data_IF_094503842495
#
_entry.id   IF_094503842495
#
_cell.length_a   1.000
_cell.length_b   1.000
_cell.length_c   1.000
_cell.angle_alpha   90.00
_cell.angle_beta   90.00
_cell.angle_gamma   90.00
#
_symmetry.space_group_name_H-M   'P 1'
#
loop_
_entity.id
_entity.type
_entity.pdbx_description
1 polymer ?
#
# COMPACT_ATOMS: atom_id res chain seq x y z
N UNK A 1 -80.10 -38.29 -43.40
CA UNK A 1 -78.76 -39.44 -42.46
C UNK A 1 -78.15 -39.29 -41.23
N UNK A 2 -77.45 -39.87 -40.36
CA UNK A 2 -77.23 -39.36 -39.21
C UNK A 2 -77.50 -38.22 -38.24
N UNK A 3 -77.76 -38.03 -37.25
CA UNK A 3 -77.68 -38.44 -36.02
C UNK A 3 -76.55 -38.28 -35.15
N UNK A 4 -75.83 -37.74 -34.00
CA UNK A 4 -77.02 -37.53 -32.96
C UNK A 4 -76.45 -36.47 -31.66
N UNK A 5 -77.84 -36.18 -31.58
CA UNK A 5 -78.23 -34.89 -29.97
C UNK A 5 -77.12 -35.59 -29.27
N UNK A 6 -76.38 -34.35 -28.31
CA UNK A 6 -77.44 -34.56 -27.04
C UNK A 6 -77.10 -32.85 -26.00
N UNK A 7 -78.19 -32.72 -25.59
CA UNK A 7 -78.57 -31.30 -24.85
C UNK A 7 -77.93 -31.28 -23.71
N UNK A 8 -77.77 -30.31 -22.78
CA UNK A 8 -78.70 -29.88 -21.84
C UNK A 8 -77.36 -28.45 -21.16
N UNK A 9 -78.33 -27.23 -20.77
CA UNK A 9 -79.08 -26.91 -20.01
C UNK A 9 -78.27 -25.57 -19.47
N UNK A 10 -78.85 -24.26 -19.43
CA UNK A 10 -78.73 -23.24 -18.93
C UNK A 10 -78.59 -23.40 -17.34
N UNK A 11 -78.08 -22.56 -16.88
CA UNK A 11 -77.85 -21.85 -15.76
C UNK A 11 -77.13 -20.15 -15.50
N UNK A 12 -77.74 -19.29 -15.50
CA UNK A 12 -76.76 -18.07 -15.08
C UNK A 12 -76.50 -17.94 -13.38
N UNK A 13 -75.40 -17.10 -13.45
CA UNK A 13 -75.32 -16.72 -12.28
C UNK A 13 -74.25 -15.49 -12.63
N UNK A 14 -74.95 -14.02 -12.97
CA UNK A 14 -74.39 -12.91 -12.53
C UNK A 14 -74.28 -12.66 -10.91
N UNK A 15 -72.82 -12.58 -10.34
CA UNK A 15 -73.16 -11.09 -9.74
C UNK A 15 -71.56 -11.07 -9.18
N UNK A 16 -70.93 -9.84 -9.36
CA UNK A 16 -70.13 -9.12 -8.07
C UNK A 16 -68.98 -8.71 -8.65
N UNK A 17 -68.60 -8.54 -9.71
CA UNK A 17 -67.36 -7.56 -9.58
C UNK A 17 -67.14 -6.57 -9.10
N UNK A 18 -66.88 -6.64 -7.93
CA UNK A 18 -67.09 -5.56 -6.92
C UNK A 18 -65.60 -4.91 -6.72
N UNK A 19 -65.25 -3.92 -7.72
CA UNK A 19 -63.97 -3.46 -7.42
C UNK A 19 -63.78 -2.24 -5.68
N UNK A 20 -62.84 -3.19 -5.00
CA UNK A 20 -62.64 -2.05 -3.91
C UNK A 20 -61.31 -2.44 -3.65
N UNK A 21 -60.52 -0.72 -4.16
CA UNK A 21 -59.34 -0.51 -4.01
C UNK A 21 -59.46 -0.29 -2.42
N UNK A 22 -58.30 -1.39 -1.73
CA UNK A 22 -58.15 -1.30 -0.33
C UNK A 22 -56.16 -1.28 -0.68
N UNK A 23 -55.86 -0.62 -0.51
CA UNK A 23 -54.52 -0.90 -0.02
C UNK A 23 -54.38 -1.31 0.96
N UNK A 24 -54.85 -2.29 1.52
CA UNK A 24 -54.71 -2.81 2.44
C UNK A 24 -53.65 -4.41 2.34
N UNK A 25 -52.43 -4.14 2.80
CA UNK A 25 -51.43 -5.47 2.30
C UNK A 25 -52.81 -6.29 3.69
N UNK A 26 -52.71 -7.64 2.72
CA UNK A 26 -52.89 -8.92 3.21
C UNK A 26 -52.74 -8.88 4.33
N UNK A 27 -54.01 -9.39 5.15
CA UNK A 27 -53.62 -10.21 6.52
C UNK A 27 -52.77 -10.98 6.17
N UNK A 28 -51.46 -11.13 7.26
CA UNK A 28 -50.43 -12.25 7.44
C UNK A 28 -50.51 -13.34 7.67
N UNK A 29 -50.46 -14.20 6.42
CA UNK A 29 -50.82 -15.59 6.70
C UNK A 29 -50.70 -16.46 8.27
N UNK A 30 -51.71 -16.61 8.62
CA UNK A 30 -51.62 -17.24 10.08
C UNK A 30 -50.44 -18.04 10.54
N UNK A 31 -50.32 -19.14 9.69
CA UNK A 31 -48.94 -20.07 9.52
C UNK A 31 -47.67 -19.22 9.88
N UNK A 32 -47.23 -17.91 9.11
CA UNK A 32 -46.64 -17.02 8.84
C UNK A 32 -45.81 -16.77 10.43
N UNK A 33 -47.25 -16.43 10.74
CA UNK A 33 -47.64 -15.54 12.58
C UNK A 33 -46.93 -16.62 13.72
N UNK A 34 -47.64 -17.75 13.25
CA UNK A 34 -47.31 -18.97 14.43
C UNK A 34 -45.60 -19.13 14.06
N UNK A 35 -44.98 -18.96 13.30
CA UNK A 35 -43.57 -19.32 12.85
C UNK A 35 -42.31 -18.52 13.61
N UNK A 36 -42.80 -17.18 13.19
CA UNK A 36 -42.60 -15.98 13.76
C UNK A 36 -42.60 -16.15 15.13
N UNK A 37 -43.95 -16.62 16.29
CA UNK A 37 -44.09 -16.41 17.68
C UNK A 37 -42.84 -18.08 18.16
N UNK A 38 -43.12 -19.18 17.52
CA UNK A 38 -42.05 -20.27 17.68
C UNK A 38 -41.05 -19.32 18.42
N UNK A 39 -40.29 -18.77 16.84
CA UNK A 39 -38.73 -18.56 17.75
C UNK A 39 -38.82 -16.84 18.56
N UNK A 40 -40.01 -15.95 18.72
CA UNK A 40 -39.70 -15.15 19.43
C UNK A 40 -40.34 -15.88 21.45
N UNK A 41 -40.87 -16.65 21.22
CA UNK A 41 -40.48 -17.53 22.56
C UNK A 41 -39.80 -18.45 22.72
N UNK A 42 -39.07 -18.65 22.17
CA UNK A 42 -37.53 -19.31 22.39
C UNK A 42 -37.18 -18.96 23.86
N UNK A 43 -37.18 -19.65 24.94
CA UNK A 43 -36.27 -19.15 26.48
C UNK A 43 -34.75 -19.13 25.84
N UNK A 44 -33.87 -17.92 26.39
CA UNK A 44 -32.34 -17.76 26.06
C UNK A 44 -32.07 -18.85 27.01
N UNK A 45 -31.03 -19.90 26.26
CA UNK A 45 -30.42 -20.68 26.85
C UNK A 45 -29.51 -20.10 28.24
N UNK A 46 -29.28 -19.24 28.27
CA UNK A 46 -28.31 -18.68 29.51
C UNK A 46 -29.15 -17.88 30.82
N UNK A 47 -30.07 -16.99 30.27
CA UNK A 47 -31.24 -16.82 31.19
C UNK A 47 -32.52 -17.21 31.06
N UNK A 48 -33.44 -18.20 31.76
CA UNK A 48 -34.59 -18.41 31.46
C UNK A 48 -35.38 -17.66 31.70
N UNK A 49 -35.63 -16.14 32.48
CA UNK A 49 -35.92 -14.72 32.50
C UNK A 49 -36.62 -14.28 31.13
N UNK A 50 -36.20 -14.50 30.10
CA UNK A 50 -35.72 -13.72 29.13
C UNK A 50 -36.26 -14.67 27.68
N UNK A 51 -37.27 -14.34 27.14
CA UNK A 51 -37.14 -14.98 25.64
C UNK A 51 -36.35 -14.28 24.88
N UNK A 52 -35.97 -15.25 23.77
CA UNK A 52 -35.46 -14.60 22.14
C UNK A 52 -36.17 -13.41 21.65
N UNK A 53 -37.56 -13.13 21.72
CA UNK A 53 -38.36 -11.98 21.29
C UNK A 53 -38.02 -10.77 22.51
N UNK A 54 -38.18 -11.06 23.79
CA UNK A 54 -37.82 -9.85 24.13
C UNK A 54 -36.50 -9.68 24.56
N UNK A 55 -35.45 -10.28 23.88
CA UNK A 55 -34.17 -9.80 23.84
C UNK A 55 -33.93 -8.78 22.71
N UNK A 56 -34.34 -9.53 21.56
CA UNK A 56 -34.10 -8.61 20.22
C UNK A 56 -34.97 -7.56 19.73
N UNK A 57 -36.24 -7.31 20.12
CA UNK A 57 -37.05 -6.44 19.80
C UNK A 57 -36.74 -5.38 20.63
N UNK A 58 -36.05 -5.27 21.93
CA UNK A 58 -35.52 -4.34 22.75
C UNK A 58 -34.20 -3.93 22.54
N UNK A 59 -33.61 -4.31 21.28
CA UNK A 59 -32.34 -3.35 20.96
C UNK A 59 -31.92 -1.99 21.03
N UNK A 60 -31.10 -1.32 21.77
CA UNK A 60 -31.19 0.30 21.40
C UNK A 60 -30.23 0.53 20.48
N UNK A 61 -29.61 0.03 19.98
CA UNK A 61 -28.74 0.37 18.63
C UNK A 61 -29.84 -0.29 17.34
N UNK A 62 -30.69 -0.37 17.23
CA UNK A 62 -32.06 -0.86 15.98
C UNK A 62 -32.86 0.53 16.31
N UNK A 63 -33.17 0.81 14.64
CA UNK A 63 -34.10 1.81 14.70
C UNK A 63 -35.57 1.41 14.58
N UNK A 64 -35.08 0.48 13.96
CA UNK A 64 -36.39 -0.65 13.89
C UNK A 64 -36.66 -2.07 13.78
N UNK A 65 -37.20 -2.58 14.12
CA UNK A 65 -37.04 -4.04 14.43
C UNK A 65 -38.13 -4.49 13.28
N UNK A 66 -37.82 -5.73 12.79
CA UNK A 66 -38.56 -6.59 11.61
C UNK A 66 -38.78 -8.17 11.62
N UNK A 67 -39.71 -8.53 11.61
CA UNK A 67 -39.75 -10.13 11.60
C UNK A 67 -40.82 -10.72 10.50
N UNK A 68 -40.01 -11.30 9.12
CA UNK A 68 -40.68 -12.01 8.24
C UNK A 68 -40.46 -13.40 8.52
N UNK A 69 -40.89 -14.23 7.32
CA UNK A 69 -41.18 -15.68 7.11
C UNK A 69 -40.31 -15.63 5.35
N UNK A 70 -39.30 -16.32 5.22
CA UNK A 70 -39.03 -16.98 3.96
C UNK A 70 -38.54 -18.37 3.76
N UNK A 71 -38.76 -18.35 2.36
CA UNK A 71 -38.35 -19.97 2.01
C UNK A 71 -36.79 -20.21 1.16
N UNK A 72 -36.01 -20.80 1.57
CA UNK A 72 -34.59 -20.82 0.72
C UNK A 72 -34.78 -21.97 0.27
N UNK A 73 -33.54 -21.47 -0.85
CA UNK A 73 -33.61 -22.13 -1.91
C UNK A 73 -33.67 -23.55 -1.85
N UNK A 74 -33.42 -24.02 -0.72
CA UNK A 74 -33.79 -25.54 -0.84
C UNK A 74 -34.65 -25.95 -0.26
N UNK A 75 -35.89 -25.15 0.07
CA UNK A 75 -37.38 -25.35 0.31
C UNK A 75 -37.41 -25.27 1.83
N UNK A 76 -36.37 -24.92 2.66
CA UNK A 76 -36.80 -24.48 3.98
C UNK A 76 -37.27 -23.50 4.86
N UNK A 77 -38.46 -23.43 5.47
CA UNK A 77 -39.23 -22.24 6.06
C UNK A 77 -38.11 -21.53 7.08
N UNK A 78 -37.54 -20.66 7.10
CA UNK A 78 -37.27 -19.88 7.64
C UNK A 78 -37.85 -18.49 8.47
N UNK A 79 -37.63 -18.03 9.42
CA UNK A 79 -37.77 -16.68 10.24
C UNK A 79 -36.39 -16.48 10.14
N UNK A 80 -37.05 -14.60 9.52
CA UNK A 80 -35.71 -14.01 9.68
C UNK A 80 -35.98 -12.95 10.51
N UNK A 81 -35.42 -12.28 11.43
CA UNK A 81 -35.63 -11.12 12.43
C UNK A 81 -34.50 -9.87 11.22
N UNK A 82 -34.74 -8.82 11.21
CA UNK A 82 -33.95 -7.79 11.34
C UNK A 82 -34.18 -6.42 12.01
N UNK A 83 -32.90 -6.07 12.10
CA UNK A 83 -32.34 -5.04 12.85
C UNK A 83 -31.83 -3.68 12.02
N UNK A 84 -32.40 -2.61 11.71
CA UNK A 84 -31.93 -1.58 10.90
C UNK A 84 -30.87 -0.79 11.82
N UNK A 85 -29.79 -1.06 11.85
CA UNK A 85 -28.27 -0.41 12.84
C UNK A 85 -28.47 0.69 12.47
N UNK A 86 -29.30 1.70 12.34
CA UNK A 86 -29.32 3.37 11.61
C UNK A 86 -29.48 4.38 12.32
N UNK A 87 -29.34 3.72 13.93
CA UNK A 87 -29.26 5.15 14.63
C UNK A 87 -28.36 5.83 14.78
N UNK A 88 -28.57 7.22 15.02
CA UNK A 88 -27.78 8.23 14.36
C UNK A 88 -26.74 8.36 15.17
N UNK A 89 -26.57 7.76 16.61
CA UNK A 89 -24.94 7.35 17.11
C UNK A 89 -24.32 6.30 16.50
N UNK A 90 -24.58 5.49 15.49
CA UNK A 90 -24.37 3.97 15.68
C UNK A 90 -23.88 4.60 13.72
N UNK A 91 -24.75 5.51 13.00
CA UNK A 91 -24.40 5.67 12.06
C UNK A 91 -22.98 6.88 12.32
N UNK A 92 -23.48 7.90 12.89
CA UNK A 92 -21.91 9.06 13.29
C UNK A 92 -20.94 7.69 13.46
N UNK A 93 -20.75 6.34 14.65
CA UNK A 93 -19.69 6.23 14.74
C UNK A 93 -19.02 5.23 13.44
N UNK A 94 -19.66 4.81 12.51
CA UNK A 94 -19.12 4.14 11.81
C UNK A 94 -18.89 4.81 10.62
N UNK A 95 -19.30 5.87 10.52
CA UNK A 95 -19.11 7.33 9.12
C UNK A 95 -17.86 7.72 9.54
N UNK A 96 -17.33 7.98 11.45
CA UNK A 96 -16.36 8.64 11.57
C UNK A 96 -15.42 8.02 11.55
N UNK A 97 -15.47 6.67 11.81
CA UNK A 97 -14.54 5.43 11.56
C UNK A 97 -13.66 5.31 10.22
N UNK A 98 -14.59 5.20 9.34
CA UNK A 98 -14.61 5.15 7.79
C UNK A 98 -13.87 6.49 7.26
N UNK A 99 -14.67 7.38 7.64
CA UNK A 99 -13.81 8.65 6.74
C UNK A 99 -12.52 9.02 7.13
N UNK A 100 -12.39 8.51 8.68
CA UNK A 100 -10.83 8.80 9.17
C UNK A 100 -9.66 7.78 8.39
N UNK A 101 -10.55 6.40 8.49
CA UNK A 101 -9.52 5.25 7.94
C UNK A 101 -9.05 5.90 5.97
N UNK A 102 -10.09 6.03 5.20
CA UNK A 102 -10.03 6.53 3.98
C UNK A 102 -9.41 7.78 4.04
N UNK A 103 -9.38 8.71 4.89
CA UNK A 103 -8.51 10.00 5.06
C UNK A 103 -7.29 9.48 5.12
N UNK A 104 -6.60 8.30 6.31
CA UNK A 104 -5.66 8.52 6.62
C UNK A 104 -5.13 7.21 5.00
N UNK A 105 -5.56 6.60 4.75
CA UNK A 105 -4.89 6.22 2.99
C UNK A 105 -4.88 6.76 2.37
N UNK A 106 -5.77 7.94 1.98
CA UNK A 106 -5.68 8.81 0.70
C UNK A 106 -4.60 9.61 1.13
N UNK A 107 -4.01 10.18 2.00
CA UNK A 107 -3.10 11.28 2.86
C UNK A 107 -1.67 10.31 2.31
N UNK A 108 -1.56 9.38 3.23
CA UNK A 108 -0.55 8.03 2.66
C UNK A 108 -0.14 8.02 1.03
N UNK A 109 -0.67 7.61 -0.13
CA UNK A 109 -0.64 7.32 -1.14
C UNK A 109 -0.67 8.73 -1.76
N UNK A 110 -1.19 9.82 -1.35
CA UNK A 110 -0.58 11.52 -1.76
C UNK A 110 0.74 11.65 -1.22
N UNK A 111 1.06 11.63 -0.51
CA UNK A 111 2.57 11.64 -0.35
C UNK A 111 3.26 10.98 -0.61
N UNK A 112 3.39 9.45 -1.11
CA UNK A 112 3.80 8.32 -2.06
C UNK A 112 3.89 8.85 -3.55
N UNK A 113 2.39 9.30 -3.75
CA UNK A 113 2.84 9.82 -4.95
C UNK A 113 3.45 11.45 -5.17
N UNK A 114 3.62 12.30 -4.35
CA UNK A 114 4.58 13.64 -4.58
C UNK A 114 5.91 13.27 -4.20
N UNK A 115 6.38 12.50 -3.76
CA UNK A 115 7.71 12.12 -3.41
C UNK A 115 8.55 11.05 -5.08
N UNK A 116 7.27 10.24 -5.27
CA UNK A 116 7.84 9.42 -6.15
C UNK A 116 8.56 10.42 -7.35
N UNK A 117 9.85 9.78 -7.90
CA UNK A 117 10.23 10.85 -8.82
C UNK A 117 10.68 12.52 -8.40
N UNK A 118 10.06 12.44 -7.26
CA UNK A 118 11.29 14.08 -6.90
C UNK A 118 12.68 14.34 -6.84
N UNK A 119 13.31 15.32 -7.17
CA UNK A 119 14.47 15.08 -7.28
C UNK A 119 15.14 14.86 -6.04
N UNK A 120 14.65 15.17 -4.48
CA UNK A 120 15.42 14.53 -3.78
C UNK A 120 15.40 12.86 -3.78
N UNK A 121 13.60 12.12 -3.97
CA UNK A 121 13.85 10.98 -4.65
C UNK A 121 14.90 10.33 -5.72
N UNK A 122 15.00 11.07 -6.31
CA UNK A 122 15.67 10.68 -7.49
C UNK A 122 17.56 10.24 -7.13
N UNK A 123 17.71 11.77 -6.46
CA UNK A 123 19.07 11.80 -5.93
C UNK A 123 19.75 10.67 -4.92
N UNK A 124 18.50 10.25 -3.52
CA UNK A 124 18.59 9.53 -2.64
C UNK A 124 19.09 7.96 -3.63
N UNK A 125 18.76 7.85 -4.67
CA UNK A 125 18.56 6.63 -5.19
C UNK A 125 19.96 6.31 -6.63
N UNK A 126 20.62 7.44 -6.08
CA UNK A 126 22.01 7.77 -7.41
C UNK A 126 23.01 8.81 -6.58
N UNK A 127 22.63 8.97 -4.97
CA UNK A 127 23.85 9.59 -4.24
C UNK A 127 25.21 9.01 -4.17
N UNK A 128 25.69 7.97 -4.50
CA UNK A 128 26.61 7.17 -4.96
C UNK A 128 27.50 7.96 -6.18
N UNK A 129 26.67 7.16 -7.48
CA UNK A 129 27.08 7.42 -8.44
C UNK A 129 27.33 9.73 -8.72
N UNK A 130 26.54 10.04 -8.08
CA UNK A 130 26.74 11.27 -7.75
C UNK A 130 28.34 11.75 -7.30
N UNK A 131 28.16 11.27 -6.58
CA UNK A 131 29.44 11.33 -5.43
C UNK A 131 30.84 11.03 -6.22
N UNK A 132 30.62 9.63 -6.68
CA UNK A 132 31.86 9.03 -7.65
C UNK A 132 32.15 10.31 -9.06
N UNK A 133 30.55 10.96 -9.74
CA UNK A 133 31.14 11.19 -10.52
C UNK A 133 31.65 12.70 -10.38
N UNK A 134 30.88 13.42 -9.30
CA UNK A 134 31.76 14.77 -8.59
C UNK A 134 33.52 14.28 -8.42
N UNK A 135 33.70 12.85 -7.86
CA UNK A 135 35.42 12.60 -7.67
C UNK A 135 36.10 12.80 -8.63
N UNK A 136 35.67 12.23 -9.53
CA UNK A 136 35.82 11.64 -11.08
C UNK A 136 36.29 13.31 -11.43
N UNK A 137 35.26 13.80 -11.47
CA UNK A 137 35.14 15.57 -12.24
C UNK A 137 36.44 16.61 -11.24
N UNK A 138 36.68 16.17 -10.63
CA UNK A 138 37.87 17.14 -9.48
C UNK A 138 38.70 16.45 -9.77
N UNK A 139 39.06 14.95 -9.64
CA UNK A 139 40.30 14.01 -10.82
C UNK A 139 40.52 14.52 -11.94
N UNK A 140 39.57 15.06 -12.44
CA UNK A 140 40.31 15.63 -14.13
C UNK A 140 40.58 16.62 -14.29
N UNK A 141 40.15 17.81 -13.37
CA UNK A 141 40.62 19.31 -13.04
C UNK A 141 42.11 19.47 -12.36
N UNK A 142 42.15 18.44 -11.80
CA UNK A 142 43.24 18.13 -11.63
C UNK A 142 44.88 17.51 -12.18
N UNK A 143 44.37 16.58 -12.85
CA UNK A 143 45.05 15.92 -14.28
C UNK A 143 45.01 17.09 -15.29
N UNK A 144 44.03 17.97 -15.90
CA UNK A 144 44.50 18.98 -16.85
C UNK A 144 45.00 20.20 -16.01
N UNK A 145 45.26 20.37 -14.94
CA UNK A 145 46.12 21.36 -14.68
C UNK A 145 47.87 20.74 -14.61
N UNK A 146 48.01 19.31 -14.39
CA UNK A 146 49.30 18.85 -14.32
C UNK A 146 49.57 18.85 -15.57
N UNK A 147 48.37 18.49 -16.70
CA UNK A 147 49.03 18.92 -18.21
C UNK A 147 49.75 20.15 -18.77
N UNK A 148 49.58 20.93 -18.25
CA UNK A 148 50.17 22.35 -18.53
C UNK A 148 51.09 22.99 -18.25
N UNK A 149 51.92 21.71 -17.23
CA UNK A 149 53.79 22.15 -17.22
C UNK A 149 54.45 21.17 -17.90
N UNK A 150 55.21 21.53 -18.15
CA UNK A 150 56.40 20.43 -18.38
C UNK A 150 57.28 19.86 -17.38
N UNK A 151 57.21 18.60 -16.95
CA UNK A 151 57.95 17.77 -15.81
C UNK A 151 59.28 17.21 -16.47
N UNK A 152 59.93 17.39 -17.36
CA UNK A 152 61.48 16.76 -18.51
C UNK A 152 61.76 16.86 -17.27
N UNK A 153 62.15 18.58 -16.31
CA UNK A 153 63.22 18.58 -15.46
C UNK A 153 63.47 17.85 -14.58
N UNK A 154 62.12 17.27 -14.28
CA UNK A 154 62.19 16.52 -12.71
C UNK A 154 62.30 14.81 -13.50
N UNK A 155 62.09 14.21 -14.18
CA UNK A 155 61.76 12.79 -14.83
C UNK A 155 62.98 12.11 -14.21
N UNK A 156 64.65 12.64 -14.40
CA UNK A 156 65.55 11.63 -14.16
C UNK A 156 65.15 11.42 -12.65
N UNK A 157 65.27 12.73 -11.90
CA UNK A 157 65.36 12.72 -10.51
C UNK A 157 64.50 12.50 -9.49
N UNK A 158 63.00 12.36 -9.92
CA UNK A 158 61.77 11.33 -9.28
C UNK A 158 62.22 9.83 -8.94
N UNK A 159 62.12 9.41 -7.59
CA UNK A 159 62.04 8.12 -7.43
C UNK A 159 60.35 8.15 -7.49
N UNK A 160 59.41 7.07 -8.40
CA UNK A 160 58.51 6.76 -7.91
C UNK A 160 57.98 5.90 -7.10
N UNK A 161 58.02 5.51 -5.66
CA UNK A 161 57.76 4.34 -4.22
C UNK A 161 56.46 3.92 -4.78
N UNK A 162 56.30 2.81 -5.60
CA UNK A 162 55.18 1.72 -5.45
C UNK A 162 56.00 0.54 -5.83
N UNK A 163 54.91 -0.79 -5.74
CA UNK A 163 55.10 -1.92 -5.68
C UNK A 163 55.93 -2.64 -6.64
N UNK A 164 56.17 -2.03 -7.51
CA UNK A 164 57.16 -2.40 -8.70
C UNK A 164 58.65 -1.62 -8.57
N UNK A 165 58.82 -1.58 -7.11
CA UNK A 165 60.98 -0.54 -7.27
C UNK A 165 61.64 -1.97 -7.46
N UNK A 166 62.24 -1.50 -8.53
CA UNK A 166 62.86 -2.54 -9.29
C UNK A 166 63.86 -2.98 -8.99
N UNK A 167 64.03 -4.27 -8.08
CA UNK A 167 64.84 -4.67 -7.72
C UNK A 167 66.32 -5.11 -8.51
N UNK A 168 67.25 -4.38 -8.25
CA UNK A 168 68.16 -5.26 -8.73
C UNK A 168 69.32 -5.95 -8.61
N UNK A 169 68.74 -7.56 -8.89
CA UNK A 169 69.03 -8.34 -8.65
C UNK A 169 70.55 -8.77 -8.62
N UNK A 170 71.20 -7.73 -9.26
CA UNK A 170 72.78 -7.91 -9.57
C UNK A 170 73.48 -6.94 -8.63
N UNK A 171 73.11 -6.23 -7.89
CA UNK A 171 73.85 -5.19 -6.99
C UNK A 171 73.41 -5.16 -5.40
N UNK A 172 71.84 -5.82 -5.68
CA UNK A 172 71.44 -6.04 -4.28
C UNK A 172 70.69 -4.79 -3.31
N UNK A 173 70.41 -3.71 -4.72
CA UNK A 173 70.39 -2.44 -4.39
C UNK A 173 68.92 -2.10 -5.07
N UNK A 174 67.96 -1.18 -4.50
CA UNK A 174 66.59 -0.31 -4.93
C UNK A 174 67.50 0.43 -6.07
N UNK A 175 67.38 0.01 -7.33
CA UNK A 175 67.78 0.98 -8.80
C UNK A 175 67.54 2.43 -8.74
N UNK A 176 66.69 2.82 -7.64
CA UNK A 176 66.60 4.01 -7.65
C UNK A 176 67.03 5.15 -6.19
N UNK A 177 68.47 4.07 -5.64
CA UNK A 177 69.03 4.54 -5.11
C UNK A 177 69.78 6.01 -4.85
N UNK A 178 69.94 6.39 -6.14
CA UNK A 178 70.37 7.75 -6.88
C UNK A 178 69.59 8.79 -6.68
N UNK A 179 68.12 8.54 -6.66
CA UNK A 179 67.06 9.67 -7.54
C UNK A 179 67.14 10.60 -5.99
N UNK A 180 66.51 11.73 -6.47
CA UNK A 180 66.60 12.85 -5.68
C UNK A 180 65.45 13.69 -4.74
N UNK A 181 64.30 12.72 -5.54
CA UNK A 181 62.97 13.14 -5.36
C UNK A 181 61.92 11.98 -5.05
N UNK A 182 61.27 11.51 -3.69
CA UNK A 182 60.28 11.08 -3.88
C UNK A 182 59.07 11.54 -4.16
N UNK A 183 58.16 10.59 -4.92
CA UNK A 183 56.59 11.06 -5.37
C UNK A 183 55.87 9.64 -4.82
N UNK A 184 55.31 10.20 -3.77
CA UNK A 184 54.57 8.94 -2.71
C UNK A 184 52.76 9.88 -2.41
N UNK A 185 51.90 9.07 -3.11
CA UNK A 185 50.47 9.42 -2.56
C UNK A 185 50.28 11.00 -3.27
N UNK A 186 51.02 11.09 -4.37
CA UNK A 186 50.96 12.34 -5.18
C UNK A 186 51.63 13.44 -4.58
N UNK A 187 52.40 13.51 -3.84
CA UNK A 187 53.15 14.69 -3.18
C UNK A 187 54.69 14.00 -3.41
N UNK A 188 55.54 15.03 -3.59
CA UNK A 188 56.73 15.32 -4.26
C UNK A 188 57.37 15.66 -3.10
N UNK A 189 58.43 14.90 -2.79
CA UNK A 189 59.60 15.53 -1.22
C UNK A 189 60.68 15.42 -1.73
N UNK A 190 61.31 16.00 -1.62
CA UNK A 190 62.68 15.83 -1.45
C UNK A 190 64.04 15.06 -0.87
N UNK A 191 64.64 14.35 -1.12
CA UNK A 191 65.87 13.65 -0.29
C UNK A 191 66.98 14.52 0.31
N UNK A 192 67.49 15.30 -0.91
CA UNK A 192 68.97 16.29 -0.83
C UNK A 192 68.20 17.43 -1.86
N UNK A 193 67.74 17.79 -0.52
CA UNK A 193 67.17 19.63 -1.11
C UNK A 193 68.29 20.37 -1.50
N UNK A 194 69.80 20.44 -1.33
CA UNK A 194 70.53 21.10 -1.63
C UNK A 194 71.12 20.64 -2.83
N UNK A 195 70.69 19.71 -3.59
CA UNK A 195 71.09 19.66 -5.05
C UNK A 195 70.33 19.75 -6.09
N UNK A 196 69.10 20.70 -5.86
CA UNK A 196 68.27 20.67 -6.75
C UNK A 196 68.37 22.01 -7.86
N UNK A 197 67.82 22.49 -8.65
CA UNK A 197 67.95 23.88 -9.63
C UNK A 197 66.44 24.05 -8.84
N UNK A 198 67.02 25.95 -8.94
CA UNK A 198 65.68 26.50 -8.93
C UNK A 198 64.47 26.27 -9.33
N UNK A 199 64.55 26.19 -10.57
CA UNK A 199 63.45 25.30 -11.85
C UNK A 199 62.98 24.31 -11.07
N UNK A 200 63.65 23.01 -10.81
CA UNK A 200 63.13 21.60 -10.10
C UNK A 200 62.43 21.97 -8.77
N UNK A 201 63.09 23.40 -7.65
CA UNK A 201 62.54 23.63 -6.40
C UNK A 201 61.12 24.05 -6.89
N UNK A 202 60.39 24.86 -7.62
CA UNK A 202 59.56 25.56 -8.18
C UNK A 202 58.37 24.58 -9.37
N UNK A 203 58.99 23.54 -9.86
CA UNK A 203 58.11 22.84 -10.38
C UNK A 203 58.00 21.59 -9.00
N UNK A 204 58.34 21.37 -8.30
CA UNK A 204 58.13 20.67 -7.13
C UNK A 204 56.86 21.41 -6.55
N UNK A 205 56.93 22.54 -5.94
CA UNK A 205 56.13 23.69 -5.53
C UNK A 205 54.54 23.76 -6.27
N UNK A 206 54.78 24.10 -7.82
CA UNK A 206 53.82 23.26 -8.51
C UNK A 206 52.94 22.29 -8.42
N UNK A 207 53.89 21.09 -8.55
CA UNK A 207 52.95 20.11 -8.30
C UNK A 207 52.23 19.60 -7.24
N UNK A 208 52.99 19.69 -5.88
CA UNK A 208 52.52 19.73 -4.80
C UNK A 208 51.01 20.80 -4.50
N UNK A 209 51.40 21.51 -5.12
CA UNK A 209 49.88 22.76 -4.93
C UNK A 209 48.88 22.57 -5.98
N UNK A 210 49.16 21.45 -7.00
CA UNK A 210 48.30 21.14 -7.46
C UNK A 210 47.56 19.50 -6.57
N UNK A 211 48.14 19.05 -5.99
CA UNK A 211 48.33 17.38 -5.87
C UNK A 211 47.74 17.59 -4.20
N UNK A 212 48.17 18.64 -3.24
CA UNK A 212 48.13 18.63 -1.64
C UNK A 212 47.07 18.80 -1.53
N UNK A 213 46.17 19.34 -1.91
CA UNK A 213 44.57 19.98 -1.96
C UNK A 213 44.11 18.53 -1.58
N UNK A 214 43.89 17.57 -0.92
CA UNK A 214 43.30 16.18 -0.22
C UNK A 214 42.28 16.36 0.90
N UNK A 215 40.99 16.36 0.59
CA UNK A 215 40.14 15.32 0.87
C UNK A 215 39.94 14.39 0.15
N UNK A 216 40.25 13.62 -0.96
CA UNK A 216 40.80 12.04 -1.60
C UNK A 216 41.97 12.04 -1.30
N UNK A 217 42.08 10.30 -0.98
CA UNK A 217 43.10 9.61 -0.93
C UNK A 217 44.41 9.76 -1.54
N UNK A 218 45.40 8.54 -1.38
CA UNK A 218 46.24 8.54 -1.91
C UNK A 218 46.06 9.27 -3.91
N UNK A 219 46.83 9.94 -4.44
CA UNK A 219 46.34 10.41 -5.84
C UNK A 219 47.96 9.21 -6.46
N UNK A 220 47.39 8.41 -7.80
CA UNK A 220 48.18 7.84 -8.22
C UNK A 220 49.18 7.92 -9.20
N UNK A 221 50.85 7.39 -8.38
CA UNK A 221 52.23 8.59 -9.04
C UNK A 221 52.26 8.18 -10.15
N UNK A 222 51.59 7.46 -10.95
CA UNK A 222 51.41 7.17 -12.45
C UNK A 222 51.00 8.16 -13.23
N UNK A 223 49.99 9.09 -12.82
CA UNK A 223 50.29 10.32 -13.03
C UNK A 223 51.37 11.39 -13.47
N UNK A 224 52.64 10.87 -12.63
CA UNK A 224 53.45 12.14 -13.25
C UNK A 224 54.47 11.81 -14.67
N UNK A 225 54.14 10.21 -15.03
CA UNK A 225 54.69 9.34 -16.25
C UNK A 225 54.22 10.38 -17.44
N UNK A 226 53.29 10.40 -17.59
CA UNK A 226 52.19 10.18 -19.02
C UNK A 226 50.71 11.72 -18.38
N UNK A 227 50.94 12.85 -18.00
CA UNK A 227 49.41 13.54 -17.55
C UNK A 227 48.91 13.74 -18.86
N UNK A 228 49.26 13.59 -19.94
CA UNK A 228 47.75 14.00 -21.23
C UNK A 228 47.71 12.81 -21.68
N UNK A 229 48.25 11.65 -22.04
CA UNK A 229 47.95 10.45 -22.26
C UNK A 229 46.58 9.89 -21.23
N UNK A 230 46.71 10.05 -19.85
CA UNK A 230 45.87 10.12 -18.93
C UNK A 230 44.77 10.95 -18.84
N UNK A 231 44.96 12.03 -19.28
CA UNK A 231 43.89 13.28 -19.62
C UNK A 231 42.50 12.63 -20.46
N UNK A 232 43.10 12.21 -21.49
CA UNK A 232 42.32 11.49 -22.83
C UNK A 232 41.34 10.31 -21.92
N UNK A 233 42.25 9.25 -21.45
CA UNK A 233 41.19 8.28 -20.72
C UNK A 233 40.39 8.48 -19.61
N UNK A 234 40.96 9.52 -19.05
CA UNK A 234 40.17 9.85 -17.78
C UNK A 234 39.17 10.87 -18.45
N UNK A 235 39.15 11.34 -19.07
CA UNK A 235 38.16 12.05 -20.00
C UNK A 235 36.89 11.19 -20.84
N UNK A 236 36.87 10.07 -21.35
CA UNK A 236 36.25 9.30 -21.47
C UNK A 236 35.40 8.47 -20.81
N UNK A 237 36.48 7.93 -19.74
CA UNK A 237 35.78 7.08 -18.47
C UNK A 237 34.55 8.07 -17.79
N UNK A 238 34.99 9.72 -17.26
CA UNK A 238 34.30 10.54 -16.96
C UNK A 238 32.90 10.60 -17.85
N UNK A 239 32.75 10.79 -18.88
CA UNK A 239 31.61 10.55 -19.83
C UNK A 239 31.15 9.55 -19.74
N UNK A 240 31.45 8.30 -19.90
CA UNK A 240 30.81 7.22 -19.50
C UNK A 240 30.21 7.07 -17.92
N UNK A 241 30.40 7.67 -16.63
CA UNK A 241 30.02 7.30 -15.76
C UNK A 241 28.96 8.41 -15.70
N UNK A 242 29.13 9.90 -16.28
CA UNK A 242 27.69 10.78 -16.84
C UNK A 242 26.80 10.06 -17.43
N UNK A 243 26.77 9.18 -18.56
CA UNK A 243 26.40 8.64 -19.20
C UNK A 243 24.97 7.71 -18.49
N UNK A 244 25.98 6.06 -17.68
CA UNK A 244 25.58 5.70 -17.17
C UNK A 244 24.84 6.42 -15.99
N UNK A 245 25.12 7.40 -14.92
CA UNK A 245 23.66 8.42 -14.28
C UNK A 245 22.57 8.55 -14.99
N UNK A 246 23.27 9.31 -16.00
CA UNK A 246 21.89 9.68 -16.86
C UNK A 246 20.74 8.93 -17.12
N UNK A 247 21.36 7.46 -17.69
CA UNK A 247 20.87 6.52 -17.54
C UNK A 247 19.59 5.50 -16.81
N UNK A 248 20.60 5.54 -15.39
CA UNK A 248 19.80 5.29 -13.91
C UNK A 248 18.83 6.18 -13.75
N UNK A 249 19.45 7.93 -13.71
CA UNK A 249 18.22 8.54 -13.60
C UNK A 249 16.87 8.81 -14.64
N UNK A 250 16.81 8.45 -15.66
CA UNK A 250 15.75 8.25 -16.32
C UNK A 250 14.97 7.01 -16.57
N UNK A 251 15.44 5.88 -15.78
CA UNK A 251 15.01 4.56 -15.38
C UNK A 251 13.85 4.76 -14.23
N UNK A 252 14.86 5.52 -13.31
CA UNK A 252 14.05 5.44 -12.14
C UNK A 252 12.78 6.51 -12.34
N UNK A 253 12.73 7.92 -13.88
CA UNK A 253 12.23 8.34 -13.51
C UNK A 253 10.80 7.98 -14.74
N UNK A 254 10.92 6.99 -15.28
CA UNK A 254 10.38 6.05 -16.31
C UNK A 254 9.96 5.29 -15.46
N UNK A 255 10.03 4.64 -14.66
CA UNK A 255 9.37 3.66 -13.14
C UNK A 255 8.40 4.30 -12.50
N UNK A 256 9.29 5.52 -11.74
CA UNK A 256 8.11 6.95 -10.82
C UNK A 256 7.18 7.25 -11.96
N UNK A 257 7.12 7.02 -12.81
CA UNK A 257 6.02 7.76 -13.38
C UNK A 257 4.72 6.74 -14.31
N UNK A 258 5.36 5.13 -13.88
CA UNK A 258 4.90 4.16 -14.32
C UNK A 258 4.14 3.75 -12.78
N UNK A 259 4.27 3.90 -11.63
CA UNK A 259 3.82 3.77 -10.39
C UNK A 259 3.23 5.02 -9.83
N UNK A 260 3.53 6.24 -10.52
CA UNK A 260 2.17 7.18 -10.36
C UNK A 260 1.26 6.89 -11.29
N UNK A 261 0.96 6.67 -11.97
CA UNK A 261 -0.35 6.16 -12.90
C UNK A 261 -0.82 4.90 -12.18
N UNK A 262 -0.58 3.96 -11.60
CA UNK A 262 -0.86 3.32 -10.74
C UNK A 262 -1.57 4.27 -9.40
N UNK A 263 -0.89 4.70 -8.82
CA UNK A 263 -1.11 5.21 -7.60
C UNK A 263 -2.51 6.39 -7.56
N UNK A 264 -2.58 6.93 -8.99
CA UNK A 264 -3.52 7.73 -9.81
C UNK A 264 -5.19 7.11 -9.71
N UNK A 265 -5.10 5.65 -10.25
CA UNK A 265 -5.84 5.39 -10.15
C UNK A 265 -6.79 4.35 -9.04
N UNK A 266 -5.26 4.51 -8.20
CA UNK A 266 -5.72 3.65 -6.77
C UNK A 266 -6.36 5.01 -5.84
N UNK A 267 -5.59 6.32 -5.84
CA UNK A 267 -6.17 7.56 -5.59
C UNK A 267 -7.60 7.74 -6.04
N UNK A 268 -7.92 7.74 -7.13
CA UNK A 268 -9.42 7.97 -7.94
C UNK A 268 -10.32 6.86 -6.78
N UNK A 269 -10.30 5.46 -7.05
CA UNK A 269 -10.79 4.55 -6.14
C UNK A 269 -11.19 4.83 -5.50
N UNK A 270 -10.12 5.14 -4.16
CA UNK A 270 -10.06 5.42 -2.83
C UNK A 270 -11.39 6.52 -2.87
N UNK A 271 -11.41 7.36 -3.11
CA UNK A 271 -11.66 8.87 -3.04
C UNK A 271 -13.68 8.19 -4.06
N UNK A 272 -13.72 7.83 -4.95
CA UNK A 272 -15.09 7.29 -4.87
C UNK A 272 -15.58 6.41 -3.74
N UNK A 273 -14.99 5.94 -3.39
CA UNK A 273 -15.24 5.02 -2.44
C UNK A 273 -15.81 5.17 -1.25
N UNK A 274 -14.73 6.33 -0.65
CA UNK A 274 -15.30 7.27 0.20
C UNK A 274 -16.57 7.94 0.02
N UNK A 275 -16.59 8.23 -0.98
CA UNK A 275 -17.91 9.11 -1.06
C UNK A 275 -19.05 8.08 -1.05
N UNK A 276 -18.81 7.24 -1.51
CA UNK A 276 -20.28 5.84 -1.70
C UNK A 276 -20.52 5.18 -0.55
N UNK A 277 -19.43 5.64 0.54
CA UNK A 277 -19.81 4.71 1.92
C UNK A 277 -20.30 6.18 3.22
N UNK A 278 -20.41 7.26 2.48
CA UNK A 278 -21.14 7.90 3.05
C UNK A 278 -22.79 7.67 2.73
N UNK A 279 -23.31 7.74 4.16
CA UNK A 279 -24.98 7.48 4.23
C UNK A 279 -25.27 5.93 4.00
N UNK A 280 -24.20 4.88 4.57
CA UNK A 280 -24.61 3.46 4.14
C UNK A 280 -25.64 3.23 5.29
N UNK A 281 -26.49 2.55 4.72
CA UNK A 281 -27.85 2.07 5.80
C UNK A 281 -27.29 0.28 6.07
N UNK A 282 -27.15 -0.04 7.20
CA UNK A 282 -26.77 -1.15 7.55
C UNK A 282 -27.75 -1.96 8.15
N UNK A 283 -28.32 -3.43 7.74
CA UNK A 283 -29.39 -4.21 8.27
C UNK A 283 -28.55 -5.23 8.48
N UNK A 284 -28.57 -5.93 10.20
CA UNK A 284 -28.58 -7.12 10.95
C UNK A 284 -29.65 -7.77 10.44
N UNK A 285 -29.54 -9.05 9.43
CA UNK A 285 -29.92 -9.99 9.70
C UNK A 285 -30.03 -11.14 10.42
N UNK A 286 -30.87 -11.51 11.18
CA UNK A 286 -30.66 -13.19 11.46
C UNK A 286 -31.72 -14.78 11.07
N UNK A 287 -31.19 -15.39 11.25
CA UNK A 287 -32.33 -16.48 10.66
C UNK A 287 -32.26 -18.19 11.36
N UNK A 288 -33.37 -18.33 11.55
CA UNK A 288 -33.87 -19.57 12.27
C UNK A 288 -34.75 -20.67 11.08
N UNK A 289 -34.63 -21.43 11.08
CA UNK A 289 -34.70 -22.57 10.39
C UNK A 289 -36.28 -23.38 11.72
N UNK A 290 -37.55 -23.47 10.96
CA UNK A 290 -38.82 -23.78 11.34
C UNK A 290 -39.41 -24.78 10.58
N UNK A 291 -38.58 -25.65 9.67
CA UNK A 291 -38.77 -27.09 8.82
C UNK A 291 -38.49 -27.83 10.06
N UNK A 292 -38.68 -27.69 10.98
CA UNK A 292 -38.29 -28.92 12.00
C UNK A 292 -39.19 -28.48 13.26
N UNK A 293 -39.29 -29.85 13.98
CA UNK A 293 -40.49 -29.11 15.37
C UNK A 293 -39.91 -28.22 16.43
N UNK A 294 -38.42 -28.55 16.02
CA UNK A 294 -38.14 -27.43 17.07
C UNK A 294 -37.48 -26.05 16.09
N UNK A 295 -37.23 -24.46 16.47
CA UNK A 295 -36.31 -23.49 16.00
C UNK A 295 -35.22 -23.67 15.87
N UNK A 296 -34.21 -23.95 14.71
CA UNK A 296 -33.11 -23.97 15.03
C UNK A 296 -32.18 -22.97 14.03
N UNK A 297 -31.16 -22.09 14.96
CA UNK A 297 -30.72 -20.47 15.08
C UNK A 297 -29.75 -21.00 13.56
N UNK A 298 -29.48 -20.36 12.57
CA UNK A 298 -29.06 -20.41 11.13
C UNK A 298 -28.15 -20.01 11.20
N UNK A 299 -27.32 -18.75 11.93
CA UNK A 299 -26.86 -17.38 11.58
C UNK A 299 -27.19 -16.17 11.19
N UNK A 300 -26.35 -15.25 10.81
CA UNK A 300 -26.99 -14.11 9.99
C UNK A 300 -25.86 -13.10 8.84
N UNK A 301 -26.49 -12.26 8.85
CA UNK A 301 -25.71 -11.41 7.62
C UNK A 301 -25.46 -9.72 8.40
N UNK A 302 -25.13 -8.92 7.69
CA UNK A 302 -25.10 -7.59 7.15
C UNK A 302 -25.60 -7.27 5.67
N UNK A 303 -27.05 -6.47 5.79
CA UNK A 303 -27.08 -5.72 4.71
C UNK A 303 -26.61 -4.61 4.36
N UNK A 304 -26.29 -3.94 3.30
CA UNK A 304 -25.77 -2.53 3.09
C UNK A 304 -26.70 -2.09 2.27
N UNK A 305 -27.58 -0.88 2.09
CA UNK A 305 -27.92 -0.53 1.27
C UNK A 305 -26.79 1.08 0.74
N UNK A 306 -26.60 0.92 -0.50
CA UNK A 306 -26.02 2.45 -0.46
C UNK A 306 -26.71 2.99 -1.16
N UNK A 307 -26.66 4.37 -1.89
CA UNK A 307 -27.73 4.95 -3.20
C UNK A 307 -27.95 4.94 -4.30
N UNK A 308 -27.27 2.98 -5.02
CA UNK A 308 -27.14 2.57 -5.66
C UNK A 308 -27.76 0.85 -5.51
N UNK A 309 -28.35 0.49 -4.45
CA UNK A 309 -29.25 -0.29 -4.53
C UNK A 309 -28.53 -1.71 -4.01
N UNK A 310 -28.81 -2.25 -2.89
CA UNK A 310 -28.42 -3.70 -2.64
C UNK A 310 -26.57 -4.13 -2.67
N UNK A 311 -25.74 -4.22 -1.78
CA UNK A 311 -24.67 -5.01 -1.79
C UNK A 311 -24.57 -5.53 -0.16
N UNK A 312 -24.97 -7.01 -0.51
CA UNK A 312 -24.89 -7.87 0.22
C UNK A 312 -23.75 -8.40 0.87
N UNK A 313 -23.31 -7.66 2.76
CA UNK A 313 -21.97 -8.55 3.02
C UNK A 313 -22.09 -10.14 3.38
N UNK A 314 -21.98 -11.16 2.85
CA UNK A 314 -22.10 -12.51 3.16
C UNK A 314 -20.62 -12.55 4.11
N UNK A 315 -21.19 -13.24 5.01
CA UNK A 315 -20.75 -13.79 6.26
C UNK A 315 -19.85 -13.00 7.33
N UNK A 316 -20.47 -12.86 8.61
CA UNK A 316 -19.96 -12.34 9.42
C UNK A 316 -18.09 -12.41 9.48
N UNK A 317 -17.48 -11.50 8.65
CA UNK A 317 -15.86 -11.35 9.17
C UNK A 317 -14.80 -12.34 9.56
N UNK A 318 -15.06 -13.40 8.99
CA UNK A 318 -14.50 -14.92 8.91
C UNK A 318 -12.70 -14.13 9.28
N UNK A 319 -12.06 -14.48 9.93
CA UNK A 319 -10.94 -14.28 10.29
C UNK A 319 -10.00 -13.12 10.75
N UNK A 320 -10.47 -12.17 11.17
CA UNK A 320 -9.52 -11.17 11.81
C UNK A 320 -9.86 -10.17 12.67
N UNK A 321 -9.96 -10.67 13.78
CA UNK A 321 -10.57 -9.97 15.38
C UNK A 321 -11.24 -10.55 16.05
N UNK A 322 -10.89 -10.31 17.01
CA UNK A 322 -11.35 -10.95 18.67
C UNK A 322 -13.01 -11.28 18.56
N UNK A 323 -13.96 -10.76 17.77
CA UNK A 323 -15.19 -11.65 17.99
C UNK A 323 -15.63 -12.88 16.53
N UNK A 324 -15.09 -14.27 17.47
CA UNK A 324 -15.32 -15.30 16.68
C UNK A 324 -16.62 -15.31 16.39
N UNK A 325 -16.55 -16.31 15.23
CA UNK A 325 -17.93 -16.87 14.31
C UNK A 325 -18.82 -17.62 14.75
N UNK A 326 -20.22 -16.83 14.52
CA UNK A 326 -21.62 -17.91 14.16
C UNK A 326 -22.13 -17.97 15.74
N UNK A 327 -21.84 -18.49 16.35
CA UNK A 327 -22.89 -18.89 17.85
C UNK A 327 -23.51 -17.78 18.82
N UNK A 328 -21.90 -17.19 18.79
CA UNK A 328 -22.43 -15.64 20.22
C UNK A 328 -22.75 -14.72 20.06
N UNK A 329 -23.62 -14.34 18.54
CA UNK A 329 -23.77 -13.65 18.07
C UNK A 329 -25.20 -13.36 19.23
N UNK A 330 -25.95 -14.09 19.26
CA UNK A 330 -27.05 -14.18 20.43
C UNK A 330 -26.64 -13.67 22.04
N UNK A 331 -25.67 -14.11 22.27
CA UNK A 331 -25.09 -13.47 23.51
C UNK A 331 -24.35 -12.78 23.39
N UNK A 332 -23.71 -11.80 22.31
CA UNK A 332 -23.26 -10.34 22.09
C UNK A 332 -24.30 -9.34 22.56
N UNK A 333 -26.00 -9.93 21.66
CA UNK A 333 -26.89 -8.90 21.62
C UNK A 333 -27.19 -8.85 23.33
N UNK A 334 -27.90 -10.70 24.06
CA UNK A 334 -27.89 -10.50 25.14
C UNK A 334 -27.22 -9.90 25.94
N UNK A 335 -25.89 -9.64 25.75
CA UNK A 335 -24.96 -8.48 26.52
C UNK A 335 -24.96 -7.26 26.43
N UNK A 336 -25.58 -7.09 25.18
CA UNK A 336 -25.30 -5.53 24.61
C UNK A 336 -24.21 -5.13 24.23
N UNK A 337 -23.46 -6.20 23.69
CA UNK A 337 -22.22 -6.17 23.38
C UNK A 337 -22.41 -5.44 21.55
N UNK A 338 -23.27 -5.69 21.26
CA UNK A 338 -23.69 -5.33 19.71
C UNK A 338 -23.71 -3.57 19.52
N UNK A 339 -24.31 -3.26 20.52
CA UNK A 339 -24.46 -1.88 20.55
C UNK A 339 -22.99 -0.96 21.36
N UNK A 340 -21.72 -1.43 21.21
CA UNK A 340 -20.65 -1.00 21.99
C UNK A 340 -19.98 -0.44 21.12
N UNK A 341 -18.93 0.92 20.99
CA UNK A 341 -17.99 1.02 20.27
C UNK A 341 -16.97 0.32 19.46
N UNK A 342 -16.52 -0.50 20.44
CA UNK A 342 -15.36 -1.61 20.13
C UNK A 342 -16.59 -2.64 18.97
N UNK A 343 -17.52 -3.04 19.14
CA UNK A 343 -18.45 -3.92 17.87
C UNK A 343 -18.52 -2.92 16.28
N UNK A 344 -19.45 -1.56 16.81
CA UNK A 344 -19.15 -0.47 15.27
C UNK A 344 -18.13 -0.37 14.75
N UNK A 345 -16.97 -0.40 15.39
CA UNK A 345 -15.66 -0.17 14.64
C UNK A 345 -15.12 -1.56 14.14
N UNK A 346 -15.71 -2.77 14.77
CA UNK A 346 -15.43 -3.69 13.93
C UNK A 346 -15.83 -4.24 12.37
N UNK A 347 -17.64 -3.57 12.95
CA UNK A 347 -18.21 -3.60 11.26
C UNK A 347 -17.90 -2.31 10.13
N UNK A 348 -17.69 -1.19 10.99
CA UNK A 348 -16.99 -0.41 10.08
C UNK A 348 -15.86 -0.79 9.38
N UNK A 349 -15.01 -1.90 10.10
CA UNK A 349 -13.93 -2.01 9.25
C UNK A 349 -14.34 -3.05 8.41
N UNK A 350 -15.03 -4.01 8.36
CA UNK A 350 -15.24 -4.97 7.41
C UNK A 350 -16.07 -4.22 6.55
N UNK A 351 -16.83 -3.27 7.04
CA UNK A 351 -17.39 -2.08 5.53
C UNK A 351 -16.40 -1.59 4.56
N UNK A 352 -15.14 -1.51 5.51
CA UNK A 352 -13.94 -0.74 4.20
C UNK A 352 -13.12 -1.83 3.73
N UNK A 353 -13.43 -2.66 4.46
CA UNK A 353 -12.45 -3.96 3.52
C UNK A 353 -13.30 -4.47 2.45
N UNK A 354 -14.46 -4.31 2.51
CA UNK A 354 -15.41 -4.78 1.89
C UNK A 354 -15.42 -3.97 0.43
N UNK A 355 -15.35 -2.57 0.47
CA UNK A 355 -15.38 -1.91 -0.09
C UNK A 355 -14.31 -1.45 -1.04
N UNK A 356 -13.12 -1.70 -0.61
CA UNK A 356 -11.56 -1.80 -0.90
C UNK A 356 -11.38 -3.17 -1.52
N UNK A 357 -11.72 -4.21 -1.26
CA UNK A 357 -11.54 -5.48 -1.82
C UNK A 357 -10.52 -5.67 -2.87
N UNK A 358 -11.45 -4.98 -3.84
CA UNK A 358 -11.40 -4.98 -5.47
C UNK A 358 -10.08 -3.58 -5.88
N UNK A 359 -10.14 -2.68 -4.75
CA UNK A 359 -8.99 -1.94 -5.19
C UNK A 359 -7.12 -2.35 -4.90
N UNK A 360 -6.46 -2.76 -6.23
CA UNK A 360 -5.01 -3.35 -6.33
C UNK A 360 -4.59 -2.45 -5.37
N UNK A 361 -3.78 -2.13 -3.57
CA UNK A 361 -3.42 -1.56 -3.12
C UNK A 361 -1.72 -1.90 -3.44
N UNK A 362 -0.76 -1.05 -4.10
CA UNK A 362 0.25 -1.13 -4.78
C UNK A 362 0.87 -1.39 -2.86
N UNK A 363 1.87 -2.59 -3.16
CA UNK A 363 2.57 -2.67 -1.78
C UNK A 363 3.67 -1.90 -1.48
#
# INVERSE_FOLDING_TARGET
MMKTRLTVVLLSALLLSACDGSDSKPAPDPRQQQDIQSVKQLIYPYDRTVTLGGILDNRSECTETEWDTLTDDKGRELVRYRCHYNTSAVSNHINTWLEKRYNTLINEYTQRFNTLGSPEYIKSRTDYEERDVATAEESLAKIKALSQHDWSALRDDVSITGPAAEYDNTTGNLKDAGRKITLSNGVMSGRITESLSEEQRNLITQWNRITESNNMGSLPDYWFRDPSGITKEFSQELASRKAELNQKRQKLQDESNKNKAVLSQVLSALKDAQQESKDWQITQELYWSVTGPDPVFMGGMFLVDDRNGQYELKRYLSGLGTISNDNDILTHIYRDITGSAPYMSTVADGLFRHQTSHISLPK
#
